data_IF_272484207284
#
_entry.id   IF_272484207284
#
_cell.length_a   1.000
_cell.length_b   1.000
_cell.length_c   1.000
_cell.angle_alpha   90.00
_cell.angle_beta   90.00
_cell.angle_gamma   90.00
#
_symmetry.space_group_name_H-M   'P 1'
#
loop_
_entity.id
_entity.type
_entity.pdbx_description
1 polymer ?
#
# COMPACT_ATOMS: atom_id res chain seq x y z
N UNK A 1 17.18 -3.34 54.42
CA UNK A 1 17.72 -3.93 53.16
C UNK A 1 16.21 -4.65 52.43
N UNK A 2 15.46 -3.52 51.96
CA UNK A 2 14.65 -4.09 50.80
C UNK A 2 15.05 -4.45 49.62
N UNK A 3 14.61 -5.65 49.10
CA UNK A 3 15.40 -6.37 47.96
C UNK A 3 13.98 -5.73 46.94
N UNK A 4 14.37 -5.02 45.99
CA UNK A 4 13.70 -4.88 45.10
C UNK A 4 13.66 -6.22 44.24
N UNK A 5 12.21 -6.28 44.03
CA UNK A 5 11.78 -7.38 43.19
C UNK A 5 11.05 -6.67 41.58
N UNK A 6 12.24 -6.54 40.77
CA UNK A 6 12.18 -6.71 39.15
C UNK A 6 11.29 -7.25 38.46
N UNK A 7 9.87 -7.14 38.48
CA UNK A 7 9.44 -7.75 37.51
C UNK A 7 9.41 -7.70 35.86
N UNK A 8 10.71 -8.35 35.37
CA UNK A 8 10.45 -8.23 33.74
C UNK A 8 9.52 -8.87 32.94
N UNK A 9 8.41 -7.94 32.94
CA UNK A 9 7.34 -8.51 31.89
C UNK A 9 8.29 -9.06 30.19
N UNK A 10 8.24 -9.83 30.00
CA UNK A 10 9.16 -9.97 28.71
C UNK A 10 8.01 -10.40 27.60
N UNK A 11 7.18 -9.15 27.21
CA UNK A 11 6.01 -9.53 26.52
C UNK A 11 6.63 -10.10 24.76
N UNK A 12 6.99 -11.24 24.36
CA UNK A 12 6.89 -12.07 23.43
C UNK A 12 5.65 -11.53 22.42
N UNK A 13 5.60 -10.55 21.77
CA UNK A 13 4.72 -10.36 20.41
C UNK A 13 5.13 -11.98 19.26
N UNK A 14 5.15 -13.08 19.56
CA UNK A 14 5.07 -13.52 18.37
C UNK A 14 3.73 -13.87 17.76
N UNK A 15 3.19 -12.66 16.46
CA UNK A 15 2.13 -12.81 16.41
C UNK A 15 2.59 -12.32 14.22
N UNK A 16 3.31 -12.90 13.62
CA UNK A 16 3.35 -13.70 12.07
C UNK A 16 2.77 -14.75 12.32
N UNK A 17 0.97 -14.46 12.47
CA UNK A 17 0.33 -15.64 11.97
C UNK A 17 0.57 -16.47 10.55
N UNK A 18 0.70 -17.46 11.11
CA UNK A 18 1.06 -18.60 10.14
C UNK A 18 -0.78 -19.19 9.48
N UNK A 19 -1.32 -18.92 8.66
CA UNK A 19 -2.33 -19.02 8.19
C UNK A 19 -2.70 -20.67 7.40
N UNK A 20 -3.52 -21.20 7.82
CA UNK A 20 -3.24 -22.88 7.34
C UNK A 20 -3.74 -23.13 5.87
N UNK A 21 -3.71 -23.37 4.85
CA UNK A 21 -4.01 -23.84 3.50
C UNK A 21 -5.51 -23.88 3.62
N UNK A 22 -6.25 -23.18 2.39
CA UNK A 22 -7.82 -23.34 1.65
C UNK A 22 -7.62 -23.19 0.78
N UNK A 23 -7.78 -24.24 -0.45
CA UNK A 23 -7.44 -23.95 -1.93
C UNK A 23 -8.85 -23.39 -2.33
N UNK A 24 -9.42 -22.56 -3.28
CA UNK A 24 -10.17 -21.66 -3.96
C UNK A 24 -10.05 -21.86 -5.02
N UNK A 25 -11.22 -22.76 -5.75
CA UNK A 25 -10.60 -23.46 -7.33
C UNK A 25 -11.55 -21.78 -8.08
N UNK A 26 -10.89 -21.19 -9.03
CA UNK A 26 -11.02 -20.76 -10.06
C UNK A 26 -11.93 -21.93 -11.36
N UNK A 27 -12.74 -20.94 -12.28
CA UNK A 27 -13.28 -21.21 -13.04
C UNK A 27 -12.24 -22.54 -14.38
N UNK A 28 -11.17 -22.16 -14.62
CA UNK A 28 -10.80 -21.95 -15.71
C UNK A 28 -9.36 -22.89 -15.48
N UNK A 29 -9.55 -23.79 -14.90
CA UNK A 29 -7.92 -24.99 -15.33
C UNK A 29 -6.71 -24.33 -15.14
N UNK A 30 -6.58 -23.58 -14.71
CA UNK A 30 -5.43 -22.84 -14.44
C UNK A 30 -5.00 -23.04 -12.94
N UNK A 31 -4.38 -23.51 -11.92
CA UNK A 31 -3.53 -23.50 -10.61
C UNK A 31 -2.82 -22.61 -10.54
N UNK A 32 -4.22 -21.35 -10.16
CA UNK A 32 -3.47 -20.01 -9.63
C UNK A 32 -2.83 -20.74 -8.10
N UNK A 33 -1.25 -21.19 -7.95
CA UNK A 33 -0.98 -21.60 -6.55
C UNK A 33 -0.60 -20.11 -5.72
N UNK A 34 -1.64 -20.04 -4.84
CA UNK A 34 -2.00 -18.46 -4.30
C UNK A 34 -0.55 -18.82 -3.00
N UNK A 35 0.31 -18.01 -3.97
CA UNK A 35 2.21 -17.93 -3.25
C UNK A 35 1.85 -17.95 -1.74
N UNK A 36 2.32 -18.97 -1.31
CA UNK A 36 2.62 -19.05 0.66
C UNK A 36 3.12 -17.91 0.95
N UNK A 37 3.00 -17.51 0.77
CA UNK A 37 3.88 -15.80 2.22
C UNK A 37 4.47 -16.70 3.52
N UNK A 38 5.61 -17.34 3.32
CA UNK A 38 6.44 -17.52 4.24
C UNK A 38 7.09 -15.92 4.65
N UNK A 39 6.90 -15.56 5.74
CA UNK A 39 8.04 -14.21 6.30
C UNK A 39 9.11 -14.91 6.22
N UNK A 40 10.10 -14.22 5.20
CA UNK A 40 11.49 -14.23 4.92
C UNK A 40 12.38 -13.37 6.13
N UNK A 41 11.86 -12.11 6.59
CA UNK A 41 12.90 -11.16 7.32
C UNK A 41 11.55 -10.63 8.07
N UNK A 42 11.78 -10.02 9.28
CA UNK A 42 10.74 -8.91 9.90
C UNK A 42 11.95 -7.57 10.53
N UNK A 43 11.39 -6.69 10.19
CA UNK A 43 11.93 -5.66 10.57
C UNK A 43 11.30 -4.60 11.25
N UNK A 44 12.12 -3.35 11.85
CA UNK A 44 11.29 -2.53 12.84
C UNK A 44 11.01 -1.31 11.69
N UNK A 45 9.76 -1.14 11.81
CA UNK A 45 8.82 0.40 11.47
C UNK A 45 9.59 1.40 11.81
N UNK A 46 10.23 2.03 10.46
CA UNK A 46 11.32 3.43 11.44
C UNK A 46 10.57 4.59 11.58
N UNK A 47 9.20 5.22 11.21
CA UNK A 47 8.31 6.02 10.80
C UNK A 47 7.84 6.17 12.31
N UNK A 48 7.63 7.13 13.11
CA UNK A 48 7.60 7.03 14.72
C UNK A 48 6.57 8.21 14.69
N UNK A 49 6.82 9.04 13.51
CA UNK A 49 5.78 10.50 13.49
C UNK A 49 4.57 11.01 13.55
N UNK A 50 4.00 9.71 12.84
CA UNK A 50 2.43 9.80 12.52
C UNK A 50 1.91 9.46 13.67
N UNK A 51 0.24 10.15 13.25
CA UNK A 51 -0.63 10.32 14.01
C UNK A 51 -1.74 9.41 13.74
N UNK A 52 -2.00 9.39 11.85
CA UNK A 52 -3.14 8.85 11.15
C UNK A 52 -2.31 8.50 10.05
N UNK A 53 -2.62 7.03 9.61
CA UNK A 53 -2.70 6.58 8.62
C UNK A 53 -4.18 6.66 7.74
N UNK A 54 -3.78 6.96 6.35
CA UNK A 54 -4.67 7.15 5.07
C UNK A 54 -4.75 5.95 3.97
N UNK A 55 -5.74 5.83 3.89
CA UNK A 55 -5.56 4.96 2.77
C UNK A 55 -6.31 5.65 1.36
N UNK A 56 -5.42 6.27 -0.17
CA UNK A 56 -6.77 6.63 -0.84
C UNK A 56 -6.88 5.91 -1.86
N UNK A 57 -7.59 5.84 -2.90
CA UNK A 57 -7.85 5.34 -3.89
C UNK A 57 -8.31 6.42 -5.00
N UNK A 58 -7.77 5.97 -6.38
CA UNK A 58 -7.76 6.82 -7.38
C UNK A 58 -8.12 6.04 -8.70
N UNK A 59 -8.32 6.24 -9.94
CA UNK A 59 -7.88 5.59 -10.68
C UNK A 59 -6.79 5.69 -11.53
N UNK A 60 -5.91 5.27 -13.14
CA UNK A 60 -5.12 5.39 -13.03
C UNK A 60 -4.05 6.56 -13.29
N UNK A 61 -3.35 7.04 -12.27
CA UNK A 61 -2.78 8.60 -12.20
C UNK A 61 -2.34 8.47 -13.08
N UNK A 62 -1.21 7.91 -13.47
CA UNK A 62 -0.75 8.24 -15.10
C UNK A 62 -1.53 8.51 -16.26
N UNK A 63 -2.81 8.35 -16.09
CA UNK A 63 -3.50 8.45 -17.72
C UNK A 63 -4.51 10.27 -17.12
N UNK A 64 -4.17 10.90 -16.19
CA UNK A 64 -5.13 11.64 -15.73
C UNK A 64 -4.21 12.43 -14.63
N UNK A 65 -3.03 12.15 -14.44
CA UNK A 65 -1.95 13.22 -13.62
C UNK A 65 -1.25 14.14 -14.42
N UNK A 66 -1.61 15.34 -15.33
CA UNK A 66 -0.77 16.17 -16.19
C UNK A 66 -0.12 17.53 -15.85
N UNK A 67 0.27 17.06 -14.27
CA UNK A 67 0.97 18.59 -13.53
C UNK A 67 1.93 17.89 -13.46
N UNK A 68 3.01 19.06 -14.06
CA UNK A 68 4.86 19.13 -14.27
C UNK A 68 4.72 19.59 -12.36
N UNK A 69 5.94 19.17 -11.83
CA UNK A 69 6.25 19.99 -10.63
C UNK A 69 8.02 19.68 -10.26
N UNK A 70 8.65 20.73 -10.20
CA UNK A 70 9.99 20.82 -9.99
C UNK A 70 10.55 20.79 -11.07
N UNK A 71 9.76 20.91 -12.93
CA UNK A 71 10.49 20.33 -13.63
C UNK A 71 10.63 18.96 -13.92
N UNK A 72 9.78 18.57 -13.66
CA UNK A 72 9.71 16.75 -13.44
C UNK A 72 8.38 16.76 -14.09
N UNK A 73 8.39 15.93 -15.23
CA UNK A 73 6.95 15.08 -16.08
C UNK A 73 6.11 14.15 -14.46
N UNK A 74 4.80 13.78 -14.76
CA UNK A 74 4.01 13.49 -13.80
C UNK A 74 4.22 11.96 -13.15
N UNK A 75 5.15 11.33 -14.22
CA UNK A 75 6.03 10.32 -14.16
C UNK A 75 6.97 10.03 -13.04
N UNK A 76 7.95 11.19 -13.12
CA UNK A 76 9.19 11.19 -12.55
C UNK A 76 8.87 12.27 -10.98
N UNK A 77 8.09 13.22 -11.03
CA UNK A 77 8.00 13.94 -9.66
C UNK A 77 7.76 13.23 -8.66
N UNK A 78 7.88 14.07 -7.30
CA UNK A 78 7.70 13.65 -6.25
C UNK A 78 6.54 13.80 -5.79
N UNK A 79 5.55 12.96 -5.34
CA UNK A 79 4.20 12.99 -5.35
C UNK A 79 3.64 13.53 -4.00
N UNK A 80 4.45 13.66 -2.91
CA UNK A 80 4.45 14.73 -1.77
C UNK A 80 5.52 15.26 -1.47
N UNK A 81 5.84 16.70 -1.13
CA UNK A 81 6.20 17.74 -1.12
C UNK A 81 5.62 18.86 -0.63
N UNK A 82 6.20 19.30 0.62
CA UNK A 82 5.96 20.54 1.44
C UNK A 82 4.68 20.03 2.24
N UNK A 83 4.76 18.66 2.64
CA UNK A 83 3.22 17.78 3.55
C UNK A 83 2.21 17.98 2.41
N UNK A 84 2.27 17.93 1.26
CA UNK A 84 0.85 17.80 0.21
C UNK A 84 1.42 17.42 -0.93
N UNK A 85 0.53 16.65 -1.38
CA UNK A 85 0.03 16.13 -2.73
C UNK A 85 0.78 17.43 -3.67
N UNK A 86 1.51 16.53 -4.56
CA UNK A 86 2.01 17.08 -5.48
C UNK A 86 0.77 16.89 -7.15
N UNK A 87 -0.36 16.35 -7.14
CA UNK A 87 -0.72 16.03 -8.05
C UNK A 87 -2.75 16.65 -7.58
N UNK A 88 -3.42 16.63 -8.60
CA UNK A 88 -4.91 16.99 -8.06
C UNK A 88 -5.55 15.79 -7.20
N UNK A 89 -6.03 16.55 -6.34
CA UNK A 89 -6.21 15.54 -5.08
C UNK A 89 -7.53 15.45 -5.25
N UNK A 90 -8.34 16.08 -6.21
CA UNK A 90 -9.85 16.13 -6.50
C UNK A 90 -10.10 14.90 -7.37
N UNK A 91 -9.01 14.08 -7.66
CA UNK A 91 -8.70 12.31 -8.46
C UNK A 91 -8.91 11.77 -7.24
N UNK A 92 -8.74 11.78 -6.37
CA UNK A 92 -9.08 10.82 -5.25
C UNK A 92 -10.97 10.47 -5.33
N UNK A 93 -10.71 9.04 -5.56
CA UNK A 93 -12.13 8.49 -5.45
C UNK A 93 -12.36 8.04 -4.28
N UNK A 94 -11.45 7.48 -3.31
CA UNK A 94 -11.75 6.63 -1.99
C UNK A 94 -10.75 7.14 -1.26
N UNK A 95 -11.03 7.42 0.32
CA UNK A 95 -10.50 7.73 1.23
C UNK A 95 -10.75 6.86 2.61
N UNK A 96 -10.43 6.31 3.25
CA UNK A 96 -10.43 5.67 4.24
C UNK A 96 -9.31 5.84 5.28
N UNK A 97 -9.91 6.80 6.57
CA UNK A 97 -9.05 6.57 7.49
C UNK A 97 -8.49 5.34 8.63
N UNK A 98 -7.93 4.87 8.51
CA UNK A 98 -7.48 4.06 9.24
C UNK A 98 -7.60 3.77 10.94
N UNK A 99 -8.34 2.85 11.65
CA UNK A 99 -8.43 2.94 12.75
C UNK A 99 -7.03 2.37 13.25
N UNK A 100 -6.78 2.16 14.68
CA UNK A 100 -5.67 1.43 15.36
C UNK A 100 -5.44 -0.52 15.08
N UNK A 101 -6.62 -1.10 15.10
CA UNK A 101 -6.27 -1.90 14.52
C UNK A 101 -5.85 -2.36 12.96
N UNK A 102 -6.30 -1.75 12.39
CA UNK A 102 -6.02 -1.34 10.99
C UNK A 102 -4.39 -1.03 10.45
N UNK A 103 -4.24 -0.04 11.18
CA UNK A 103 -2.99 0.45 11.44
C UNK A 103 -2.26 -0.61 11.81
N UNK A 104 -2.47 -1.14 12.58
CA UNK A 104 -1.48 -2.58 13.17
C UNK A 104 -0.84 -3.30 12.03
N UNK A 105 -2.68 -4.05 11.93
CA UNK A 105 -2.72 -4.96 10.77
C UNK A 105 -1.54 -4.91 8.96
N UNK A 106 -1.86 -3.28 8.96
CA UNK A 106 -0.84 -2.51 7.57
C UNK A 106 0.66 -2.75 8.16
N UNK A 107 0.84 -2.04 9.49
CA UNK A 107 1.95 -1.95 9.58
C UNK A 107 2.80 -3.14 9.99
N UNK A 108 2.35 -4.50 10.39
CA UNK A 108 2.31 -5.48 10.65
C UNK A 108 3.10 -6.13 8.69
N UNK A 109 2.33 -6.11 8.07
CA UNK A 109 2.26 -6.71 6.68
C UNK A 109 3.91 -6.00 5.74
N UNK A 110 3.74 -4.63 6.56
CA UNK A 110 5.08 -3.40 5.73
C UNK A 110 6.26 -3.69 6.27
N UNK A 111 6.41 -4.41 7.89
CA UNK A 111 7.47 -4.96 8.33
C UNK A 111 8.27 -6.18 8.33
N UNK A 112 7.04 -7.11 7.59
CA UNK A 112 6.98 -8.67 6.64
C UNK A 112 7.71 -8.81 5.64
N UNK A 113 8.80 -9.10 5.34
CA UNK A 113 9.33 -9.71 3.95
C UNK A 113 8.37 -11.23 3.73
N UNK A 114 7.33 -11.49 2.70
CA UNK A 114 6.46 -11.81 2.62
C UNK A 114 6.27 -13.08 1.35
N UNK A 115 6.93 -11.80 0.52
CA UNK A 115 7.20 -12.06 -1.29
C UNK A 115 8.16 -13.13 -1.87
N UNK A 116 8.29 -13.86 -2.07
CA UNK A 116 8.83 -14.64 -2.91
C UNK A 116 8.94 -14.08 -4.48
N UNK A 117 9.71 -13.42 -5.26
CA UNK A 117 9.74 -13.00 -6.55
C UNK A 117 9.09 -14.16 -7.16
N UNK A 118 8.56 -14.11 -8.17
CA UNK A 118 7.94 -14.51 -9.18
C UNK A 118 8.28 -13.82 -10.64
N UNK A 119 8.94 -14.47 -11.69
CA UNK A 119 9.11 -14.11 -13.02
C UNK A 119 7.85 -13.24 -13.21
N UNK A 120 8.07 -12.09 -13.20
CA UNK A 120 6.98 -11.29 -13.74
C UNK A 120 6.55 -10.78 -15.35
N UNK A 121 5.72 -10.44 -16.07
CA UNK A 121 5.65 -10.10 -17.08
C UNK A 121 6.02 -8.77 -16.71
N UNK A 122 6.31 -7.90 -18.28
CA UNK A 122 6.50 -6.17 -17.63
C UNK A 122 5.31 -5.48 -17.58
N UNK A 123 4.37 -5.31 -16.86
CA UNK A 123 3.30 -4.57 -16.79
C UNK A 123 3.67 -3.10 -17.31
N UNK A 124 3.01 -2.47 -17.41
CA UNK A 124 3.03 -1.07 -17.54
C UNK A 124 2.68 0.21 -15.98
N UNK A 125 3.46 0.61 -15.11
CA UNK A 125 3.55 1.26 -14.14
C UNK A 125 1.72 2.16 -14.19
N UNK A 126 0.88 1.68 -13.72
CA UNK A 126 -0.87 1.68 -13.16
C UNK A 126 -1.27 2.03 -11.99
N UNK A 127 -0.89 3.23 -11.51
CA UNK A 127 -0.87 3.02 -9.93
C UNK A 127 -2.58 3.49 -9.59
N UNK A 128 -3.23 2.95 -8.74
CA UNK A 128 -4.86 3.14 -8.40
C UNK A 128 -4.81 3.44 -6.96
N UNK A 129 -3.54 2.96 -5.73
CA UNK A 129 -3.58 2.97 -4.85
C UNK A 129 -2.56 4.01 -3.94
N UNK A 130 -2.86 4.35 -2.64
CA UNK A 130 -1.65 5.02 -2.18
C UNK A 130 -2.04 5.08 -0.46
N UNK A 131 -0.68 4.68 0.09
CA UNK A 131 -1.02 5.25 1.64
C UNK A 131 -0.43 6.46 2.14
N UNK A 132 -1.02 6.73 3.09
CA UNK A 132 -0.87 8.37 3.36
C UNK A 132 0.11 8.01 4.95
N UNK A 133 0.65 8.59 5.35
CA UNK A 133 1.29 8.84 6.54
C UNK A 133 1.00 10.14 7.38
N UNK A 134 0.34 10.33 8.00
CA UNK A 134 0.22 12.14 8.50
C UNK A 134 0.47 12.37 10.03
N UNK A 135 1.38 13.24 10.01
CA UNK A 135 1.41 14.01 11.60
C UNK A 135 -0.01 14.14 12.46
N UNK A 136 0.46 15.30 13.30
CA UNK A 136 -0.55 15.42 14.15
C UNK A 136 -0.70 17.12 13.69
N UNK A 137 -0.30 17.31 12.70
CA UNK A 137 -0.54 19.12 12.20
C UNK A 137 -1.32 18.11 11.02
N UNK A 138 -1.60 16.97 10.75
CA UNK A 138 -2.12 16.67 9.45
C UNK A 138 -1.38 16.63 8.46
N UNK A 139 -0.24 17.02 8.66
CA UNK A 139 0.59 17.41 7.37
C UNK A 139 1.46 15.49 6.72
N UNK A 140 0.89 15.25 5.37
CA UNK A 140 2.03 14.27 4.92
C UNK A 140 2.81 13.85 5.12
N UNK A 141 3.82 13.07 5.50
CA UNK A 141 5.15 13.06 6.15
C UNK A 141 6.07 11.89 5.52
N UNK A 142 5.16 10.99 4.89
CA UNK A 142 5.37 9.21 4.30
C UNK A 142 4.31 9.12 3.27
N UNK A 143 4.66 8.68 2.03
CA UNK A 143 3.38 7.90 1.19
C UNK A 143 4.37 6.24 0.43
N UNK A 144 3.21 5.52 -0.02
CA UNK A 144 3.54 4.53 -0.66
C UNK A 144 2.66 4.39 -1.57
N UNK A 145 2.66 4.76 -2.98
CA UNK A 145 2.02 4.48 -3.78
C UNK A 145 2.51 3.07 -4.81
N UNK A 146 1.73 2.09 -5.05
CA UNK A 146 1.99 1.18 -5.63
C UNK A 146 0.58 0.34 -6.64
N UNK A 147 1.67 -0.22 -7.83
CA UNK A 147 0.61 -0.79 -9.09
C UNK A 147 0.39 -2.23 -8.54
N UNK A 148 -0.50 -2.80 -8.16
CA UNK A 148 -0.75 -4.23 -8.13
C UNK A 148 -0.32 -5.13 -9.48
N UNK A 149 -1.14 -4.75 -10.35
CA UNK A 149 -1.05 -5.44 -11.78
C UNK A 149 0.65 -5.41 -12.37
N UNK A 150 1.56 -4.73 -12.32
CA UNK A 150 3.60 -4.82 -12.58
C UNK A 150 4.29 -4.31 -11.09
N UNK A 151 3.67 -4.99 -10.21
CA UNK A 151 4.35 -5.42 -8.62
C UNK A 151 5.26 -4.03 -8.18
N UNK A 152 4.88 -2.80 -9.12
CA UNK A 152 5.92 -1.29 -8.56
C UNK A 152 4.86 -0.61 -7.88
N UNK A 153 5.89 0.23 -6.86
CA UNK A 153 5.62 1.14 -5.95
C UNK A 153 6.69 2.73 -6.52
N UNK A 154 6.02 3.27 -5.93
CA UNK A 154 6.89 4.32 -5.49
C UNK A 154 7.17 5.39 -4.12
N UNK A 155 7.61 5.46 -3.12
CA UNK A 155 7.76 5.34 -1.89
C UNK A 155 8.49 6.59 -1.24
N UNK A 156 8.35 7.85 -0.47
CA UNK A 156 9.07 8.39 0.10
C UNK A 156 10.45 8.02 0.79
N UNK A 157 11.61 8.66 0.62
CA UNK A 157 12.58 8.11 1.13
C UNK A 157 12.78 7.33 2.74
N UNK A 158 11.72 7.81 3.43
CA UNK A 158 11.71 7.37 4.63
C UNK A 158 10.89 5.84 5.08
N UNK A 159 10.02 5.98 4.13
CA UNK A 159 9.72 4.15 3.42
C UNK A 159 11.31 3.20 2.90
N UNK A 160 11.96 3.95 2.33
CA UNK A 160 12.94 3.19 1.29
C UNK A 160 13.16 1.51 1.83
N UNK A 161 12.42 0.10 1.08
CA UNK A 161 12.86 -1.22 1.86
C UNK A 161 11.78 -1.69 2.48
N UNK A 162 10.90 -0.41 2.69
CA UNK A 162 9.25 -1.39 2.97
C UNK A 162 8.17 -1.91 2.49
N UNK A 163 8.56 -1.85 1.45
CA UNK A 163 7.54 -2.79 0.58
C UNK A 163 8.07 -4.07 -0.09
N UNK A 164 8.58 -4.77 0.75
CA UNK A 164 8.67 -6.30 0.54
C UNK A 164 7.59 -7.73 0.54
N UNK A 165 6.59 -6.93 0.86
CA UNK A 165 5.21 -7.48 1.20
C UNK A 165 4.76 -8.03 -0.46
N UNK A 166 3.80 -9.29 -0.90
CA UNK A 166 3.36 -9.25 -2.07
C UNK A 166 2.40 -8.06 -2.41
N UNK A 167 1.96 -7.60 -3.25
CA UNK A 167 1.09 -6.56 -3.12
C UNK A 167 -0.72 -6.87 -3.46
N UNK A 168 -0.18 -8.62 -3.75
CA UNK A 168 -1.99 -9.00 -3.34
C UNK A 168 -2.67 -8.82 -1.75
N UNK A 169 -1.39 -9.22 -1.29
CA UNK A 169 -1.85 -9.62 0.55
C UNK A 169 -2.38 -8.02 0.79
N UNK A 170 -1.44 -7.05 0.18
CA UNK A 170 -1.39 -5.57 0.28
C UNK A 170 -3.24 -5.63 -0.36
N UNK A 171 -3.59 -5.72 -1.41
CA UNK A 171 -4.99 -5.27 -2.36
C UNK A 171 -5.91 -6.32 -1.44
N UNK A 172 -6.05 -7.40 -0.92
CA UNK A 172 -6.33 -8.22 0.09
C UNK A 172 -6.93 -7.28 1.46
N UNK A 173 -5.59 -6.39 1.94
CA UNK A 173 -5.67 -5.32 2.91
C UNK A 173 -6.57 -4.38 2.59
N UNK A 174 -6.49 -3.80 1.72
CA UNK A 174 -7.45 -2.50 1.43
C UNK A 174 -9.11 -3.18 1.21
N UNK A 175 -9.13 -3.86 0.80
CA UNK A 175 -11.01 -4.97 0.56
C UNK A 175 -11.33 -4.63 1.91
N UNK A 176 -10.34 -5.53 2.66
CA UNK A 176 -10.85 -5.69 4.07
C UNK A 176 -10.61 -4.49 5.01
N UNK A 177 -9.99 -3.28 4.29
CA UNK A 177 -9.85 -1.92 5.21
C UNK A 177 -11.85 -0.92 4.22
N UNK A 178 -12.04 -1.57 3.59
CA UNK A 178 -13.28 -1.02 2.80
C UNK A 178 -13.04 -0.35 1.82
N UNK A 179 -11.81 -0.11 0.97
CA UNK A 179 -11.11 0.84 -0.42
C UNK A 179 -12.50 -0.60 -1.64
N UNK A 180 -13.29 -0.16 -2.08
CA UNK A 180 -13.82 -0.57 -3.52
C UNK A 180 -13.53 -0.53 -4.58
N UNK A 181 -12.40 0.36 -5.00
CA UNK A 181 -12.08 0.57 -6.24
C UNK A 181 -10.95 -0.30 -6.20
N UNK A 182 -11.17 -1.38 -7.31
CA UNK A 182 -10.04 -2.15 -8.20
C UNK A 182 -10.27 -2.36 -9.92
N UNK A 183 -9.60 -1.89 -10.18
CA UNK A 183 -9.60 -1.71 -11.63
C UNK A 183 -8.92 -3.00 -11.90
N UNK A 184 -9.67 -4.23 -12.53
CA UNK A 184 -8.73 -5.19 -13.45
C UNK A 184 -9.06 -4.71 -14.87
N UNK A 185 -8.76 -6.06 -15.83
CA UNK A 185 -8.50 -5.85 -17.25
C UNK A 185 -9.61 -5.83 -18.02
N UNK A 186 -10.96 -6.42 -17.34
CA UNK A 186 -12.03 -6.41 -17.84
C UNK A 186 -12.88 -5.08 -18.23
N UNK A 187 -12.14 -4.08 -16.49
CA UNK A 187 -12.87 -3.04 -16.38
C UNK A 187 -12.02 -1.33 -16.65
N UNK A 188 -10.57 -1.78 -17.61
CA UNK A 188 -10.17 -0.97 -18.20
C UNK A 188 -10.94 0.27 -18.71
N UNK A 189 -11.86 -0.64 -19.91
CA UNK A 189 -12.65 0.81 -20.91
C UNK A 189 -13.17 1.28 -20.16
N UNK A 190 -13.92 1.02 -18.85
CA UNK A 190 -15.06 1.81 -17.52
C UNK A 190 -13.88 3.22 -17.04
N UNK A 191 -12.74 2.33 -16.52
CA UNK A 191 -11.94 3.04 -16.07
C UNK A 191 -11.31 4.84 -17.38
N UNK A 192 -11.51 4.00 -18.03
CA UNK A 192 -11.04 5.32 -19.08
C UNK A 192 -12.25 6.41 -19.66
N UNK A 193 -13.59 5.43 -19.42
CA UNK A 193 -14.72 6.24 -19.68
C UNK A 193 -15.01 7.53 -18.32
N UNK A 194 -14.68 6.71 -17.11
CA UNK A 194 -15.01 8.11 -16.02
C UNK A 194 -13.42 9.27 -16.21
N UNK A 195 -12.53 9.19 -16.78
CA UNK A 195 -11.83 9.31 -16.87
C UNK A 195 -11.70 10.87 -17.99
N UNK A 196 -12.06 10.17 -19.37
CA UNK A 196 -12.67 10.81 -20.25
C UNK A 196 -14.25 11.80 -20.12
N UNK A 197 -14.67 11.18 -18.98
CA UNK A 197 -15.94 12.00 -18.42
C UNK A 197 -15.64 13.16 -17.38
N UNK A 198 -14.17 12.72 -17.19
CA UNK A 198 -13.93 13.89 -16.12
C UNK A 198 -12.78 15.19 -17.04
N UNK A 199 -12.81 14.78 -18.47
CA UNK A 199 -11.17 15.62 -19.18
C UNK A 199 -10.52 15.00 -19.52
N UNK A 200 -9.96 13.93 -19.00
CA UNK A 200 -8.74 13.16 -19.35
C UNK A 200 -8.81 12.35 -20.59
#
# INVERSE_FOLDING_TARGET
MNRLLFLIIILVLNSCKKESNVPSISNDGVEVVKSVSKVIKKRNFTLSNFSKIELISYYDRIAWDTIEYKNKEPFAKDLVDNYKLTFDSTMIEERVTLNKKQEKELLNLMVCDTCIPEEMSSACYRPRHMILFRDSKNRIIAYNEFCMSCNGARNSANLDGFQKYCLYEMGDLFRKFGIKLFVDYADEQKEYEVLRKKGY
#
